data_IF_519152454202
#
_entry.id   IF_519152454202
#
_cell.length_a   1.000
_cell.length_b   1.000
_cell.length_c   1.000
_cell.angle_alpha   90.00
_cell.angle_beta   90.00
_cell.angle_gamma   90.00
#
_symmetry.space_group_name_H-M   'P 1'
#
loop_
_entity.id
_entity.type
_entity.pdbx_description
1 polymer ?
#
# COMPACT_ATOMS: atom_id res chain seq x y z
N UNK A 1 6.68 -14.26 -6.73
CA UNK A 1 7.28 -13.11 -6.37
C UNK A 1 6.46 -11.53 -6.22
N UNK A 2 6.58 -11.19 -4.56
CA UNK A 2 5.50 -10.14 -4.72
C UNK A 2 5.98 -8.57 -4.83
N UNK A 3 5.24 -8.13 -5.44
CA UNK A 3 6.02 -7.02 -6.10
C UNK A 3 5.64 -5.72 -5.58
N UNK A 4 6.99 -4.98 -5.40
CA UNK A 4 7.47 -3.92 -4.23
C UNK A 4 6.67 -2.31 -4.79
N UNK A 5 6.08 -2.07 -4.53
CA UNK A 5 5.31 -0.73 -5.05
C UNK A 5 6.53 0.70 -3.98
N UNK A 6 6.98 1.19 -4.99
CA UNK A 6 8.04 2.50 -4.27
C UNK A 6 7.53 3.69 -4.96
N UNK A 7 7.40 4.65 -3.74
CA UNK A 7 6.79 6.13 -3.69
C UNK A 7 7.72 6.54 -4.41
N UNK A 8 7.98 7.60 -5.42
CA UNK A 8 8.84 8.61 -5.72
C UNK A 8 8.40 9.70 -7.05
N UNK A 9 8.69 10.61 -6.81
CA UNK A 9 8.90 12.13 -7.53
C UNK A 9 10.66 12.19 -8.53
N UNK A 10 11.44 11.52 -7.65
CA UNK A 10 12.49 12.07 -8.30
C UNK A 10 13.00 10.55 -9.52
N UNK A 11 13.21 11.28 -10.66
CA UNK A 11 13.45 10.24 -11.92
C UNK A 11 14.43 9.60 -11.80
N UNK A 12 15.86 9.63 -10.72
CA UNK A 12 17.07 9.28 -10.72
C UNK A 12 16.50 8.03 -10.51
N UNK A 13 16.06 8.19 -9.05
CA UNK A 13 16.02 7.35 -8.16
C UNK A 13 14.58 6.25 -8.80
N UNK A 14 14.29 6.96 -9.34
CA UNK A 14 13.17 6.15 -10.20
C UNK A 14 13.74 5.13 -11.30
N UNK A 15 14.79 5.46 -11.87
CA UNK A 15 15.62 4.75 -12.97
C UNK A 15 16.44 3.44 -11.91
N UNK A 16 16.91 3.50 -10.45
CA UNK A 16 17.16 2.92 -9.95
C UNK A 16 16.02 1.46 -9.63
N UNK A 17 15.26 2.11 -9.08
CA UNK A 17 14.10 1.38 -8.74
C UNK A 17 13.79 0.36 -10.13
N UNK A 18 13.27 1.05 -11.13
CA UNK A 18 13.07 0.06 -12.69
C UNK A 18 14.28 -0.93 -12.90
N UNK A 19 15.62 -0.61 -12.73
CA UNK A 19 16.62 -1.63 -12.61
C UNK A 19 16.48 -2.79 -11.87
N UNK A 20 15.27 -2.83 -10.84
CA UNK A 20 15.20 -4.23 -10.13
C UNK A 20 13.45 -5.17 -10.76
N UNK A 21 14.01 -6.47 -10.58
CA UNK A 21 12.74 -6.78 -10.94
C UNK A 21 11.53 -6.56 -9.74
N UNK A 22 10.28 -7.47 -10.41
CA UNK A 22 9.05 -6.78 -9.77
C UNK A 22 8.84 -5.69 -9.28
N UNK A 23 9.49 -4.59 -9.54
CA UNK A 23 9.16 -3.13 -8.86
C UNK A 23 7.94 -2.47 -9.70
N UNK A 24 6.93 -1.62 -9.08
CA UNK A 24 5.97 -0.89 -9.48
C UNK A 24 6.36 0.76 -8.86
N UNK A 25 6.23 1.71 -9.58
CA UNK A 25 6.83 3.08 -9.05
C UNK A 25 5.40 3.67 -8.87
N UNK A 26 5.12 4.27 -7.72
CA UNK A 26 3.90 5.30 -7.65
C UNK A 26 4.41 6.88 -7.12
N UNK A 27 3.49 7.62 -7.76
CA UNK A 27 3.33 9.28 -7.91
C UNK A 27 1.85 8.96 -6.92
N UNK A 28 2.02 10.21 -5.65
CA UNK A 28 1.10 10.04 -5.36
C UNK A 28 0.22 11.52 -4.98
N UNK A 29 -0.69 11.90 -5.87
CA UNK A 29 -1.02 13.44 -5.86
C UNK A 29 -2.57 13.32 -4.83
N UNK A 30 -2.97 12.70 -4.15
CA UNK A 30 -4.00 12.77 -2.92
C UNK A 30 -3.27 14.00 -2.22
N UNK A 31 -4.14 15.00 -1.95
CA UNK A 31 -4.26 16.40 -1.14
C UNK A 31 -5.47 16.63 -0.59
N UNK A 32 -6.70 15.93 -1.05
CA UNK A 32 -8.21 16.29 -0.61
C UNK A 32 -7.93 15.71 0.82
N UNK A 33 -8.76 16.72 2.00
CA UNK A 33 -8.90 15.86 3.10
C UNK A 33 -7.58 15.18 3.67
N UNK A 34 -6.13 15.11 3.09
CA UNK A 34 -5.54 14.76 4.10
C UNK A 34 -4.74 15.56 4.74
N UNK A 35 -4.18 17.15 4.78
CA UNK A 35 -3.88 17.77 6.04
C UNK A 35 -4.94 17.82 7.63
N UNK A 36 -6.21 17.23 6.85
CA UNK A 36 -6.94 17.35 8.31
C UNK A 36 -6.90 15.93 9.00
N UNK A 37 -7.13 14.58 8.50
CA UNK A 37 -6.94 13.56 8.63
C UNK A 37 -5.37 13.33 9.06
N UNK A 38 -4.24 13.77 9.13
CA UNK A 38 -2.92 13.67 9.24
C UNK A 38 -2.41 14.72 10.42
N UNK A 39 -3.67 15.96 10.92
CA UNK A 39 -3.05 16.69 11.81
C UNK A 39 -2.76 16.14 12.82
N UNK A 40 -1.19 16.41 13.91
CA UNK A 40 -0.83 15.98 14.67
C UNK A 40 -0.15 14.59 14.75
N UNK A 41 0.04 14.08 13.36
CA UNK A 41 0.47 12.87 13.51
C UNK A 41 1.89 12.81 12.11
N UNK A 42 2.98 12.25 12.72
CA UNK A 42 3.92 12.17 12.37
C UNK A 42 3.75 11.39 10.31
N UNK A 43 2.76 11.89 9.98
CA UNK A 43 2.98 11.23 8.30
C UNK A 43 3.42 12.02 7.39
N UNK A 44 3.92 11.33 6.49
CA UNK A 44 4.55 12.23 5.12
C UNK A 44 3.45 12.64 3.95
N UNK A 45 3.04 14.18 3.67
CA UNK A 45 2.13 14.36 3.10
C UNK A 45 3.17 14.56 1.70
N UNK A 46 2.88 13.84 0.95
CA UNK A 46 3.51 14.26 -0.47
C UNK A 46 3.26 15.67 -1.50
N UNK A 47 4.30 15.81 -1.56
CA UNK A 47 4.69 17.45 -2.20
C UNK A 47 4.45 17.41 -3.79
N UNK A 48 4.15 15.68 -4.03
CA UNK A 48 4.68 14.83 -5.51
C UNK A 48 3.31 15.93 -7.08
N UNK A 49 3.89 16.32 -7.71
CA UNK A 49 2.77 17.83 -8.50
C UNK A 49 2.41 16.56 -9.73
N UNK A 50 1.36 17.13 -10.34
CA UNK A 50 0.80 16.46 -11.70
C UNK A 50 2.04 16.31 -12.86
N UNK A 51 2.66 17.00 -12.99
CA UNK A 51 3.77 16.79 -14.17
C UNK A 51 5.00 16.31 -13.80
N UNK A 52 5.06 15.24 -12.14
CA UNK A 52 5.66 14.14 -12.20
C UNK A 52 5.57 12.83 -12.45
N UNK A 53 4.16 13.09 -13.23
CA UNK A 53 3.61 11.50 -13.74
C UNK A 53 4.46 11.49 -14.86
N UNK A 54 4.51 12.41 -15.88
CA UNK A 54 4.86 12.31 -17.00
C UNK A 54 6.75 12.15 -16.78
N UNK A 55 7.24 13.26 -16.09
CA UNK A 55 8.40 12.94 -15.58
C UNK A 55 9.46 11.71 -15.18
N UNK A 56 8.30 11.00 -14.44
CA UNK A 56 8.96 9.38 -13.67
C UNK A 56 8.26 8.42 -15.00
N UNK A 57 7.31 8.63 -15.78
CA UNK A 57 6.87 7.65 -16.97
C UNK A 57 8.00 8.19 -17.96
N UNK A 58 8.97 9.00 -18.41
CA UNK A 58 9.53 9.28 -19.23
C UNK A 58 11.02 8.58 -18.74
N UNK A 59 11.15 7.81 -17.43
CA UNK A 59 12.70 7.42 -17.25
C UNK A 59 12.35 5.75 -17.20
N UNK A 60 10.85 5.11 -17.02
CA UNK A 60 10.63 4.09 -16.92
C UNK A 60 11.14 2.96 -18.23
N UNK A 61 11.62 2.07 -17.82
CA UNK A 61 11.20 1.00 -18.94
C UNK A 61 10.58 -0.55 -18.68
N UNK A 62 10.13 -0.91 -17.32
CA UNK A 62 10.00 -2.29 -17.18
C UNK A 62 8.46 -2.07 -16.17
N UNK A 63 9.16 -1.29 -15.46
CA UNK A 63 7.82 -0.56 -14.28
C UNK A 63 6.57 -0.08 -14.15
N UNK A 64 5.59 -0.33 -14.18
CA UNK A 64 4.67 -0.02 -14.15
C UNK A 64 4.68 1.12 -13.60
N UNK A 65 3.64 2.58 -13.92
CA UNK A 65 3.60 3.70 -13.18
C UNK A 65 2.23 4.00 -12.22
N UNK A 66 1.87 3.50 -11.49
CA UNK A 66 0.62 4.07 -10.99
C UNK A 66 0.78 5.22 -9.81
N UNK A 67 -0.58 5.51 -10.28
CA UNK A 67 -1.06 7.25 -9.81
C UNK A 67 -2.21 7.00 -8.60
N UNK A 68 -1.73 7.21 -7.48
CA UNK A 68 -3.01 7.92 -6.44
C UNK A 68 -3.30 8.86 -6.73
N UNK A 69 -5.03 9.40 -6.91
CA UNK A 69 -5.82 10.54 -7.48
C UNK A 69 -6.36 11.07 -5.77
N UNK A 70 -6.57 11.71 -6.12
CA UNK A 70 -7.77 12.44 -5.03
C UNK A 70 -8.73 11.09 -4.95
N UNK A 71 -9.59 11.58 -4.08
CA UNK A 71 -10.86 10.99 -3.12
C UNK A 71 -11.59 11.33 -4.71
N UNK A 72 -13.22 10.74 -4.99
CA UNK A 72 -13.74 11.13 -5.87
C UNK A 72 -14.92 12.58 -5.70
N UNK A 73 -14.53 13.34 -6.38
CA UNK A 73 -14.88 15.28 -6.26
C UNK A 73 -15.46 14.90 -7.70
N UNK A 74 -16.00 16.68 -7.64
CA UNK A 74 -16.28 17.32 -8.85
C UNK A 74 -15.26 17.30 -9.78
N UNK A 75 -13.99 17.12 -9.97
CA UNK A 75 -13.05 17.75 -10.57
C UNK A 75 -12.27 16.31 -10.79
N UNK A 76 -12.98 15.24 -10.26
CA UNK A 76 -12.18 13.63 -11.03
C UNK A 76 -12.29 13.56 -12.19
N UNK A 77 -13.04 14.11 -12.85
CA UNK A 77 -13.09 13.90 -14.28
C UNK A 77 -12.09 14.08 -15.29
N UNK A 78 -11.04 15.51 -15.10
CA UNK A 78 -10.37 16.09 -15.26
C UNK A 78 -8.75 15.97 -15.18
N UNK A 79 -9.21 15.54 -13.49
CA UNK A 79 -7.96 14.86 -12.69
C UNK A 79 -7.55 13.64 -13.85
N UNK A 80 -8.51 12.36 -13.83
CA UNK A 80 -8.21 11.46 -14.58
C UNK A 80 -7.57 11.40 -15.94
N UNK A 81 -8.20 12.25 -16.72
CA UNK A 81 -7.60 12.77 -17.99
C UNK A 81 -6.37 13.24 -17.84
N UNK A 82 -6.07 14.22 -17.55
CA UNK A 82 -4.77 14.88 -16.78
C UNK A 82 -3.57 13.70 -17.04
N UNK A 83 -4.13 13.11 -15.79
CA UNK A 83 -2.90 11.60 -15.52
C UNK A 83 -2.74 10.99 -16.42
N UNK A 84 -3.54 10.44 -16.58
CA UNK A 84 -3.76 9.13 -18.25
C UNK A 84 -2.64 10.01 -19.27
N UNK A 85 -3.30 11.20 -19.59
CA UNK A 85 -2.56 11.49 -20.13
C UNK A 85 -0.96 12.02 -20.54
N UNK A 86 -0.68 11.95 -18.95
CA UNK A 86 0.89 11.83 -18.57
C UNK A 86 1.54 10.19 -18.79
N UNK A 87 0.67 9.22 -19.00
CA UNK A 87 1.07 7.73 -18.95
C UNK A 87 1.19 7.47 -17.92
N UNK A 88 0.36 7.51 -17.01
CA UNK A 88 -0.24 6.52 -15.71
C UNK A 88 -0.75 5.07 -16.14
N UNK A 89 -0.06 3.87 -15.77
CA UNK A 89 -0.18 2.71 -16.61
C UNK A 89 -1.55 2.18 -15.10
N UNK A 90 -2.05 2.64 -13.93
CA UNK A 90 -2.85 2.26 -13.22
C UNK A 90 -3.29 3.23 -12.28
N UNK A 91 -4.35 3.46 -12.17
CA UNK A 91 -4.53 4.41 -11.46
C UNK A 91 -5.60 3.62 -9.59
N UNK A 92 -5.17 4.13 -8.54
CA UNK A 92 -5.27 4.38 -6.81
C UNK A 92 -6.24 4.80 -7.19
N UNK A 93 -7.53 4.78 -6.42
CA UNK A 93 -8.60 5.28 -5.82
C UNK A 93 -8.24 4.99 -4.05
N UNK A 94 -8.29 6.71 -3.39
CA UNK A 94 -8.25 6.41 -2.32
C UNK A 94 -9.47 6.61 -1.52
N UNK A 95 -9.59 6.81 -0.23
CA UNK A 95 -11.13 7.64 0.90
C UNK A 95 -11.97 7.32 0.11
N UNK A 96 -12.73 6.27 -0.82
CA UNK A 96 -13.86 6.23 -0.96
C UNK A 96 -14.55 5.17 0.15
N UNK A 97 -15.89 5.62 0.58
CA UNK A 97 -16.81 4.93 1.69
C UNK A 97 -18.09 4.16 0.98
N UNK A 98 -18.44 4.47 -0.14
CA UNK A 98 -19.81 3.67 -0.84
C UNK A 98 -19.78 3.07 -2.03
N UNK A 99 -20.68 2.06 -2.66
CA UNK A 99 -20.28 1.44 -3.60
C UNK A 99 -20.10 2.60 -4.95
N UNK A 100 -21.23 3.93 -4.79
CA UNK A 100 -21.52 4.67 -5.92
C UNK A 100 -19.98 5.23 -5.58
N UNK A 101 -19.29 5.66 -4.97
CA UNK A 101 -17.99 6.28 -5.46
C UNK A 101 -16.81 5.54 -6.11
N UNK A 102 -17.09 4.23 -6.11
CA UNK A 102 -15.81 3.43 -6.51
C UNK A 102 -16.40 3.16 -8.13
N UNK A 103 -17.21 2.65 -8.30
CA UNK A 103 -18.37 2.53 -9.57
C UNK A 103 -18.30 4.13 -10.57
N UNK A 104 -18.60 4.86 -9.31
CA UNK A 104 -18.31 6.33 -10.20
C UNK A 104 -17.23 7.37 -10.88
N UNK A 105 -16.26 6.31 -10.03
CA UNK A 105 -14.81 6.40 -10.52
C UNK A 105 -14.30 5.48 -11.77
N UNK A 106 -14.99 4.32 -11.45
CA UNK A 106 -14.59 3.57 -12.73
C UNK A 106 -15.16 4.06 -14.05
N UNK A 107 -16.49 4.75 -14.01
CA UNK A 107 -17.17 5.25 -15.03
C UNK A 107 -16.72 6.35 -16.13
N UNK A 108 -15.76 6.90 -14.81
CA UNK A 108 -14.30 8.20 -15.20
C UNK A 108 -14.06 7.53 -16.36
N UNK A 109 -13.17 6.43 -15.24
CA UNK A 109 -11.64 6.06 -15.93
C UNK A 109 -11.95 4.92 -17.64
N UNK A 110 -13.31 4.67 -17.57
CA UNK A 110 -14.34 4.35 -18.43
C UNK A 110 -13.20 2.43 -18.83
N UNK A 111 -12.61 2.25 -18.48
CA UNK A 111 -11.32 0.97 -18.51
C UNK A 111 -10.13 1.09 -19.76
N UNK A 112 -10.07 2.41 -19.71
CA UNK A 112 -8.26 2.86 -20.31
C UNK A 112 -7.25 2.57 -19.56
N UNK A 113 -7.28 2.21 -18.01
CA UNK A 113 -6.07 1.35 -17.43
C UNK A 113 -7.15 0.74 -16.30
N UNK A 114 -6.52 0.07 -15.81
CA UNK A 114 -6.85 -0.67 -14.49
C UNK A 114 -6.96 0.19 -13.32
N UNK A 115 -7.79 0.14 -12.28
CA UNK A 115 -8.19 0.35 -11.20
C UNK A 115 -7.69 -0.49 -9.83
N UNK A 116 -6.56 0.31 -9.38
CA UNK A 116 -6.88 -0.21 -7.49
C UNK A 116 -7.44 0.75 -6.47
N UNK A 117 -8.15 -0.52 -6.10
CA UNK A 117 -8.67 0.25 -4.55
C UNK A 117 -8.23 0.33 -3.67
N UNK A 118 -7.75 1.61 -3.32
CA UNK A 118 -7.41 1.36 -1.60
C UNK A 118 -8.85 1.54 -0.33
N UNK A 119 -8.54 0.02 -0.04
CA UNK A 119 -10.24 -0.04 0.89
C UNK A 119 -8.67 0.75 2.47
N UNK A 120 -9.65 1.55 2.75
CA UNK A 120 -8.90 2.35 3.97
C UNK A 120 -9.81 2.89 4.87
N UNK A 121 -10.99 2.67 4.14
CA UNK A 121 -12.27 3.55 5.68
C UNK A 121 -13.57 1.76 6.13
N UNK A 122 -13.66 2.11 7.05
CA UNK A 122 -14.86 1.00 7.56
C UNK A 122 -16.01 1.12 6.52
N UNK A 123 -16.65 2.38 5.38
CA UNK A 123 -17.75 2.10 4.55
C UNK A 123 -17.07 1.26 3.67
N UNK A 124 -15.98 1.47 3.37
CA UNK A 124 -15.75 0.79 2.52
C UNK A 124 -15.72 -0.97 2.62
N UNK A 125 -14.92 -0.94 3.93
CA UNK A 125 -14.83 -2.53 3.99
C UNK A 125 -16.21 -2.90 4.65
N UNK A 126 -17.63 -2.09 5.14
CA UNK A 126 -18.79 -2.72 5.10
C UNK A 126 -19.53 -3.33 3.77
N UNK A 127 -19.07 -2.44 2.92
CA UNK A 127 -19.21 -2.95 1.32
C UNK A 127 -19.06 -3.62 0.79
N UNK A 128 -17.81 -4.26 1.46
CA UNK A 128 -16.87 -4.69 0.47
C UNK A 128 -17.47 -5.98 -0.65
N UNK A 129 -18.21 -6.71 -0.82
CA UNK A 129 -19.12 -7.64 -1.32
C UNK A 129 -19.45 -6.80 -2.54
N UNK A 130 -19.89 -5.45 -2.23
CA UNK A 130 -20.74 -5.14 -3.42
C UNK A 130 -20.27 -3.99 -4.21
N UNK A 131 -18.80 -3.92 -3.77
CA UNK A 131 -18.11 -3.42 -4.83
C UNK A 131 -16.84 -4.15 -5.31
N UNK A 132 -16.79 -5.26 -4.99
CA UNK A 132 -15.85 -6.10 -5.32
C UNK A 132 -15.51 -6.30 -6.91
N UNK A 133 -16.51 -6.43 -7.11
CA UNK A 133 -16.90 -7.17 -8.39
C UNK A 133 -17.23 -5.57 -9.42
N UNK A 134 -16.74 -4.26 -8.75
CA UNK A 134 -16.88 -3.10 -10.15
C UNK A 134 -16.03 -3.24 -11.28
N UNK A 135 -16.70 -2.61 -12.47
CA UNK A 135 -16.13 -3.09 -13.66
C UNK A 135 -14.25 -2.35 -13.94
N UNK A 136 -13.53 -2.39 -14.20
CA UNK A 136 -12.46 -2.18 -14.09
C UNK A 136 -11.40 -2.49 -13.30
N UNK A 137 -11.87 -2.65 -11.77
CA UNK A 137 -11.05 -3.45 -10.80
C UNK A 137 -10.12 -4.11 -10.77
N UNK A 138 -8.70 -4.05 -11.18
CA UNK A 138 -7.72 -4.95 -10.75
C UNK A 138 -7.29 -5.63 -9.29
N UNK A 139 -7.23 -4.51 -8.60
CA UNK A 139 -6.56 -4.82 -7.72
C UNK A 139 -7.39 -4.17 -6.22
N UNK A 140 -6.95 -4.68 -5.16
CA UNK A 140 -7.54 -4.42 -3.63
C UNK A 140 -6.58 -4.05 -3.21
N UNK A 141 -6.47 -2.81 -2.67
CA UNK A 141 -4.79 -2.87 -1.57
C UNK A 141 -5.75 -2.28 0.00
N UNK A 142 -5.19 -2.89 1.28
CA UNK A 142 -5.61 -2.36 1.86
C UNK A 142 -4.48 -1.49 2.72
N UNK A 143 -5.15 -0.46 3.08
CA UNK A 143 -4.64 1.24 3.50
C UNK A 143 -4.76 1.01 5.20
N UNK A 144 -3.75 -0.10 5.84
CA UNK A 144 -3.68 -0.44 6.80
C UNK A 144 -3.92 0.69 8.17
N UNK A 145 -2.85 2.19 7.45
CA UNK A 145 -2.66 3.28 8.70
C UNK A 145 -4.24 3.75 8.21
N UNK A 146 -4.97 4.45 7.77
CA UNK A 146 -6.36 5.08 7.37
C UNK A 146 -7.56 3.95 7.90
N UNK A 147 -7.44 2.86 7.47
CA UNK A 147 -8.27 1.89 8.26
C UNK A 147 -8.28 1.88 9.40
N UNK A 148 -7.08 1.67 10.34
CA UNK A 148 -6.77 1.15 11.30
C UNK A 148 -7.69 2.82 12.58
N UNK A 149 -7.43 3.54 11.88
CA UNK A 149 -7.74 5.08 12.49
C UNK A 149 -9.66 5.13 12.20
N UNK A 150 -10.23 4.59 11.28
CA UNK A 150 -11.70 4.75 11.14
C UNK A 150 -12.35 3.56 11.51
N UNK A 151 -12.11 2.59 11.76
CA UNK A 151 -11.96 1.49 12.43
C UNK A 151 -11.92 2.03 14.44
N UNK A 152 -11.62 2.89 14.50
CA UNK A 152 -11.32 3.11 16.07
C UNK A 152 -9.63 2.30 16.69
N UNK A 153 -9.22 1.69 16.09
CA UNK A 153 -8.05 1.03 16.60
C UNK A 153 -6.76 1.70 16.90
N UNK A 154 -5.69 1.16 17.79
CA UNK A 154 -4.67 1.85 18.38
C UNK A 154 -3.48 1.81 17.66
N UNK A 155 -3.38 0.46 16.52
CA UNK A 155 -1.96 0.01 15.89
C UNK A 155 -2.10 -0.16 14.40
N UNK A 156 -1.67 -0.04 13.46
CA UNK A 156 -2.19 -0.11 12.29
C UNK A 156 -2.31 -1.52 11.57
N UNK A 157 -1.76 -2.38 12.38
CA UNK A 157 -1.66 -4.16 12.04
C UNK A 157 -2.78 -4.52 13.27
N UNK A 158 -3.27 -4.18 13.66
CA UNK A 158 -4.57 -4.87 14.24
C UNK A 158 -5.50 -5.76 13.46
N UNK A 159 -5.85 -4.70 12.28
CA UNK A 159 -6.78 -5.64 10.98
C UNK A 159 -5.94 -7.04 10.36
N UNK A 160 -4.58 -6.82 10.54
CA UNK A 160 -4.54 -8.30 10.54
C UNK A 160 -4.46 -9.11 10.99
N UNK A 161 -4.51 -8.81 12.41
CA UNK A 161 -4.46 -10.19 13.84
C UNK A 161 -6.22 -10.35 14.00
N UNK A 162 -6.68 -9.29 13.95
CA UNK A 162 -8.18 -10.13 14.00
C UNK A 162 -8.68 -10.38 12.93
N UNK A 163 -8.44 -10.40 11.72
CA UNK A 163 -8.72 -11.29 10.43
C UNK A 163 -9.35 -10.52 9.44
N UNK A 164 -9.53 -9.13 9.57
CA UNK A 164 -10.06 -8.04 8.74
C UNK A 164 -9.52 -8.39 7.46
N UNK A 165 -8.09 -8.44 7.22
CA UNK A 165 -6.87 -8.43 5.81
C UNK A 165 -7.12 -9.68 5.23
N UNK A 166 -7.29 -10.92 6.23
CA UNK A 166 -7.51 -12.00 5.69
C UNK A 166 -8.79 -11.92 4.83
N UNK A 167 -10.31 -11.54 5.38
CA UNK A 167 -11.62 -11.10 4.83
C UNK A 167 -11.24 -10.68 3.60
N UNK A 168 -10.68 -10.02 3.32
CA UNK A 168 -10.49 -8.96 2.05
C UNK A 168 -9.79 -9.53 1.02
N UNK A 169 -8.75 -10.18 1.74
CA UNK A 169 -7.88 -11.34 0.69
C UNK A 169 -8.74 -12.27 0.07
N UNK A 170 -9.87 -12.54 0.69
CA UNK A 170 -10.95 -13.87 0.74
C UNK A 170 -11.53 -13.43 -0.87
N UNK A 171 -11.79 -11.95 -0.33
CA UNK A 171 -13.09 -11.79 -1.46
C UNK A 171 -12.59 -11.32 -2.58
N UNK A 172 -11.10 -10.54 -2.60
CA UNK A 172 -10.46 -10.31 -3.64
C UNK A 172 -9.74 -11.67 -4.21
N UNK A 173 -9.71 -12.66 -3.98
CA UNK A 173 -8.95 -13.81 -4.43
C UNK A 173 -10.19 -14.46 -5.21
N UNK A 174 -11.64 -14.76 -4.21
CA UNK A 174 -12.50 -14.92 -5.17
C UNK A 174 -13.04 -14.34 -6.73
N UNK A 175 -12.78 -13.44 -6.63
CA UNK A 175 -13.23 -12.29 -7.35
C UNK A 175 -11.57 -12.34 -8.54
N UNK A 176 -10.72 -13.13 -8.46
CA UNK A 176 -9.81 -13.69 -9.73
C UNK A 176 -8.79 -11.63 -9.05
N UNK A 177 -8.78 -11.03 -8.39
CA UNK A 177 -8.49 -9.59 -8.20
C UNK A 177 -6.42 -9.94 -7.62
N UNK A 178 -6.37 -9.11 -7.52
CA UNK A 178 -5.03 -8.75 -7.02
C UNK A 178 -5.34 -8.36 -5.59
N UNK A 179 -4.11 -8.74 -4.89
CA UNK A 179 -4.12 -8.91 -3.24
C UNK A 179 -3.22 -7.81 -3.16
N UNK A 180 -3.05 -6.61 -2.31
CA UNK A 180 -2.08 -6.22 -1.45
C UNK A 180 -2.20 -5.13 0.00
N UNK A 181 -1.71 -5.40 0.84
CA UNK A 181 -2.16 -4.26 1.93
C UNK A 181 -0.30 -4.21 2.86
N UNK A 182 -0.79 -2.71 3.47
CA UNK A 182 0.18 -1.97 4.44
C UNK A 182 1.23 -1.57 3.79
N UNK A 183 2.40 -1.08 4.84
CA UNK A 183 3.63 -0.85 3.89
C UNK A 183 4.51 -1.75 4.78
N UNK A 184 5.42 -2.63 4.62
CA UNK A 184 6.75 -2.76 4.73
C UNK A 184 8.23 -2.31 5.18
N UNK A 185 8.30 -2.06 6.48
CA UNK A 185 9.58 -2.00 6.94
C UNK A 185 10.85 -2.71 6.32
N UNK A 186 12.27 -2.60 6.39
CA UNK A 186 13.37 -2.99 6.04
C UNK A 186 13.11 -5.09 7.47
N UNK A 187 13.76 -5.59 6.77
CA UNK A 187 13.16 -7.00 7.55
C UNK A 187 13.62 -7.33 9.14
N UNK A 188 14.21 -6.21 9.89
CA UNK A 188 14.56 -5.97 11.07
C UNK A 188 13.84 -4.89 12.38
N UNK A 189 13.46 -4.00 10.83
CA UNK A 189 12.83 -3.07 11.79
C UNK A 189 11.25 -2.61 11.93
N UNK A 190 10.85 -1.68 12.58
CA UNK A 190 9.59 -1.43 12.61
C UNK A 190 8.83 -1.69 14.50
N UNK A 191 7.60 -1.74 14.59
CA UNK A 191 7.30 -1.98 15.82
C UNK A 191 6.39 -3.38 15.76
N UNK A 192 6.49 -3.96 14.50
CA UNK A 192 5.91 -4.72 14.05
C UNK A 192 7.21 -5.19 12.74
N UNK A 193 8.31 -5.90 12.91
CA UNK A 193 9.34 -6.03 11.90
C UNK A 193 8.83 -6.83 10.92
N UNK A 194 9.44 -5.75 9.41
CA UNK A 194 9.10 -6.55 8.13
C UNK A 194 9.02 -7.38 7.84
N UNK A 195 10.20 -8.56 8.52
CA UNK A 195 10.04 -9.60 8.28
C UNK A 195 8.53 -10.85 8.28
N UNK A 196 7.83 -10.29 9.50
CA UNK A 196 6.77 -10.94 9.81
C UNK A 196 5.57 -10.02 9.55
N UNK A 197 5.86 -8.91 8.76
CA UNK A 197 5.02 -8.62 7.81
C UNK A 197 4.99 -9.27 6.40
N UNK A 198 6.40 -9.49 6.05
CA UNK A 198 6.50 -10.52 5.24
C UNK A 198 5.78 -11.95 4.86
N UNK A 199 5.96 -12.36 5.83
CA UNK A 199 5.26 -13.71 6.16
C UNK A 199 4.38 -13.68 6.23
N UNK A 200 3.35 -12.42 6.64
CA UNK A 200 2.08 -12.47 6.57
C UNK A 200 1.35 -12.13 5.16
N UNK A 201 1.65 -11.54 4.55
CA UNK A 201 2.09 -11.50 2.94
C UNK A 201 1.89 -12.60 2.13
N UNK A 202 2.39 -13.09 2.75
CA UNK A 202 3.11 -14.62 1.80
C UNK A 202 1.60 -15.92 1.89
N UNK A 203 1.27 -15.81 3.54
CA UNK A 203 0.09 -16.70 4.20
C UNK A 203 -0.80 -16.63 3.74
N UNK A 204 -1.58 -14.41 3.47
CA UNK A 204 -2.49 -14.27 2.88
C UNK A 204 -2.74 -14.53 1.17
N UNK A 205 -1.72 -14.69 0.19
CA UNK A 205 -1.29 -14.94 -1.01
C UNK A 205 -1.21 -13.42 -1.85
N UNK A 206 -0.80 -12.73 -1.14
CA UNK A 206 -0.69 -10.96 -1.22
C UNK A 206 0.19 -10.79 -2.41
N UNK A 207 0.16 -10.05 -3.26
CA UNK A 207 1.04 -10.02 -4.91
C UNK A 207 1.64 -8.72 -4.84
N UNK A 208 1.36 -7.46 -4.13
CA UNK A 208 1.73 -6.25 -3.95
C UNK A 208 2.24 -5.86 -2.44
N UNK A 209 3.31 -4.93 -2.23
CA UNK A 209 3.11 -4.31 -1.12
C UNK A 209 4.03 -3.11 -1.02
N UNK A 210 4.12 -1.74 -0.51
CA UNK A 210 4.28 -1.23 -0.07
C UNK A 210 5.79 -0.47 0.43
N UNK A 211 6.78 -0.23 0.10
CA UNK A 211 7.83 -0.28 0.61
C UNK A 211 7.83 1.41 1.72
N UNK A 212 8.00 1.12 2.70
CA UNK A 212 7.76 2.16 3.31
C UNK A 212 9.11 2.91 3.78
N UNK A 213 9.19 3.94 4.18
CA UNK A 213 10.03 4.78 4.60
C UNK A 213 11.33 5.02 4.81
N UNK A 214 11.48 3.37 5.78
CA UNK A 214 12.80 2.87 6.32
C UNK A 214 13.73 2.75 4.82
N UNK A 215 13.35 2.10 3.88
CA UNK A 215 13.96 2.05 2.97
C UNK A 215 15.23 3.13 2.24
N UNK A 216 14.54 4.19 2.65
CA UNK A 216 15.21 5.23 2.41
C UNK A 216 16.71 5.86 3.04
N UNK A 217 16.41 5.76 4.50
CA UNK A 217 17.21 6.04 5.68
C UNK A 217 18.46 5.69 6.00
N UNK A 218 19.40 5.19 5.29
CA UNK A 218 20.60 4.65 5.19
C UNK A 218 21.93 4.80 4.63
N UNK A 219 21.87 5.96 3.71
CA UNK A 219 22.92 6.71 2.81
C UNK A 219 24.18 6.60 4.18
N UNK A 220 25.61 6.01 4.21
CA UNK A 220 26.55 6.11 4.55
C UNK A 220 27.24 6.69 4.12
N UNK A 221 27.47 8.18 4.76
CA UNK A 221 28.04 9.49 3.59
C UNK A 221 29.81 8.75 3.12
N UNK A 222 30.41 9.26 2.10
CA UNK A 222 30.66 8.55 1.06
C UNK A 222 31.16 7.30 0.63
N UNK A 223 30.46 6.57 0.89
CA UNK A 223 29.97 5.07 0.28
C UNK A 223 28.95 5.60 -1.00
N UNK A 224 28.82 4.70 -2.00
CA UNK A 224 28.05 4.64 -3.35
C UNK A 224 26.66 3.87 -2.40
N UNK A 225 25.65 4.97 -2.67
CA UNK A 225 24.56 4.24 -1.50
C UNK A 225 23.75 3.37 -2.18
N UNK A 226 24.40 2.11 -1.80
CA UNK A 226 23.36 1.15 -2.62
C UNK A 226 22.40 0.36 -1.29
N UNK A 227 22.39 0.77 -0.04
CA UNK A 227 21.51 0.57 1.10
C UNK A 227 20.18 0.27 0.67
N UNK A 228 19.54 0.87 -0.45
CA UNK A 228 17.91 0.25 -0.95
C UNK A 228 18.21 -0.99 -1.56
N UNK A 229 19.39 -0.61 -2.74
CA UNK A 229 19.28 -2.25 -3.34
C UNK A 229 19.38 -3.10 -2.78
N UNK A 230 20.30 -3.51 -1.65
CA UNK A 230 20.97 -4.03 -0.49
C UNK A 230 19.22 -5.19 0.16
N UNK A 231 18.71 -3.32 0.41
CA UNK A 231 17.46 -3.68 1.74
C UNK A 231 16.18 -4.64 0.46
N UNK A 232 16.13 -4.30 -0.73
CA UNK A 232 15.32 -4.97 -1.40
C UNK A 232 16.02 -6.45 -1.84
N UNK A 233 17.57 -6.80 -1.91
CA UNK A 233 17.83 -8.15 -2.47
C UNK A 233 17.39 -8.83 -0.89
N UNK A 234 17.48 -8.18 0.31
CA UNK A 234 17.79 -8.72 1.49
C UNK A 234 15.89 -9.53 1.62
N UNK A 235 15.17 -8.41 1.37
CA UNK A 235 13.95 -8.79 1.03
C UNK A 235 13.75 -10.29 0.10
N UNK A 236 13.91 -10.03 -0.95
CA UNK A 236 13.77 -10.68 -1.65
C UNK A 236 14.34 -12.70 -1.72
N UNK A 237 15.39 -13.05 -0.83
CA UNK A 237 15.57 -13.72 -0.12
C UNK A 237 14.68 -14.47 1.28
N UNK A 238 14.61 -13.19 1.90
CA UNK A 238 13.78 -13.57 2.89
C UNK A 238 12.30 -14.26 2.05
N UNK A 239 11.73 -13.46 1.00
CA UNK A 239 10.65 -13.93 0.40
C UNK A 239 10.83 -15.56 0.01
N UNK A 240 12.07 -15.83 -0.56
CA UNK A 240 12.56 -17.30 -1.28
C UNK A 240 12.34 -18.10 0.12
N UNK A 241 13.01 -17.57 1.22
CA UNK A 241 13.67 -18.34 2.89
C UNK A 241 11.51 -18.97 3.46
N UNK A 242 10.85 -17.49 3.43
CA UNK A 242 9.63 -17.60 3.98
C UNK A 242 8.89 -18.34 3.25
N UNK A 243 8.28 -18.62 1.82
CA UNK A 243 7.98 -19.35 0.99
C UNK A 243 8.08 -20.69 0.96
N UNK A 244 8.95 -21.29 1.55
CA UNK A 244 9.18 -22.93 2.18
C UNK A 244 8.51 -23.16 3.17
N UNK A 245 8.01 -22.36 3.82
CA UNK A 245 7.26 -23.11 4.79
C UNK A 245 5.83 -23.43 4.63
N UNK A 246 5.84 -24.61 5.79
CA UNK A 246 4.74 -25.61 5.78
C UNK A 246 3.46 -24.84 6.23
N UNK A 247 2.06 -25.07 6.01
CA UNK A 247 1.08 -25.05 6.45
C UNK A 247 1.42 -24.81 7.83
N UNK A 248 1.84 -25.56 8.98
CA UNK A 248 1.80 -25.65 10.31
C UNK A 248 2.71 -24.09 10.49
N UNK A 249 4.01 -24.12 9.98
CA UNK A 249 4.69 -23.07 10.31
C UNK A 249 4.13 -21.81 10.19
N UNK A 250 3.27 -21.66 8.75
CA UNK A 250 2.74 -20.60 8.93
C UNK A 250 1.53 -19.86 9.66
N UNK A 251 0.84 -21.29 10.07
CA UNK A 251 0.20 -21.22 11.07
C UNK A 251 0.46 -20.61 12.66
N UNK A 252 1.61 -20.75 13.14
CA UNK A 252 2.44 -20.54 14.46
C UNK A 252 3.27 -19.36 13.98
N UNK A 253 3.57 -19.15 13.04
CA UNK A 253 4.28 -17.46 12.64
C UNK A 253 2.35 -16.79 12.79
N UNK A 254 1.20 -17.33 12.03
CA UNK A 254 0.72 -16.21 12.55
C UNK A 254 -0.12 -16.07 13.83
N UNK A 255 0.20 -16.73 14.77
CA UNK A 255 -0.62 -17.22 16.37
C UNK A 255 0.78 -16.21 17.21
N UNK A 256 2.20 -16.18 16.42
CA UNK A 256 3.10 -15.27 16.96
C UNK A 256 2.99 -13.92 17.33
N UNK A 257 2.67 -13.72 15.95
CA UNK A 257 2.66 -12.43 15.28
C UNK A 257 1.31 -11.73 15.34
N UNK A 258 0.06 -12.27 15.86
CA UNK A 258 -0.94 -11.72 16.48
C UNK A 258 -1.01 -11.49 17.52
N UNK A 259 0.47 -12.13 18.36
CA UNK A 259 0.61 -11.77 19.94
C UNK A 259 1.28 -10.64 20.04
N UNK A 260 2.15 -10.40 18.99
CA UNK A 260 3.38 -8.68 18.88
C UNK A 260 2.47 -8.16 18.74
N UNK A 261 1.51 -7.87 17.51
CA UNK A 261 -0.09 -6.49 17.52
C UNK A 261 -0.22 -6.51 18.58
N UNK A 262 -1.16 -7.87 19.31
CA UNK A 262 -2.06 -6.83 20.64
C UNK A 262 -1.00 -6.79 21.68
N UNK A 263 0.07 -6.82 21.97
CA UNK A 263 1.39 -6.23 22.54
C UNK A 263 1.81 -4.86 22.67
N UNK A 264 1.73 -4.92 21.45
CA UNK A 264 1.71 -3.37 20.70
C UNK A 264 0.67 -2.73 20.87
N UNK A 265 -0.55 -2.82 20.43
CA UNK A 265 -1.69 -1.77 20.61
C UNK A 265 -2.08 -1.86 21.82
N UNK A 266 -2.18 -2.92 23.19
CA UNK A 266 -2.07 -2.47 24.18
C UNK A 266 -1.46 -1.22 24.86
N UNK A 267 -0.23 -1.22 24.19
CA UNK A 267 1.08 -0.12 24.72
C UNK A 267 0.29 1.04 24.26
N UNK A 268 0.11 1.10 22.73
CA UNK A 268 -0.14 2.42 22.34
C UNK A 268 -1.72 2.84 22.82
N UNK A 269 -2.79 2.17 23.23
CA UNK A 269 -3.80 2.56 24.03
C UNK A 269 -3.47 3.09 25.43
N UNK A 270 -3.16 2.71 26.18
CA UNK A 270 -2.28 3.13 27.19
C UNK A 270 -1.70 4.57 27.28
N UNK A 271 -1.25 4.94 26.17
CA UNK A 271 -0.14 5.90 26.43
C UNK A 271 -1.22 7.01 25.53
N UNK A 272 -1.92 6.68 25.00
CA UNK A 272 -3.30 7.33 24.43
C UNK A 272 -3.98 7.98 25.76
N UNK A 273 -4.51 6.91 26.75
CA UNK A 273 -5.65 7.04 28.00
C UNK A 273 -4.83 8.50 28.50
N UNK A 274 -3.23 8.04 28.76
CA UNK A 274 -2.19 9.12 29.79
C UNK A 274 -1.99 10.42 29.22
N UNK A 275 -2.19 11.02 27.89
CA UNK A 275 -2.12 11.97 27.40
C UNK A 275 -3.77 12.49 26.77
N UNK A 276 -4.60 12.04 27.52
CA UNK A 276 -5.95 12.57 27.41
C UNK A 276 -6.24 12.98 28.74
#
# INVERSE_FOLDING_TARGET
MIELIQITNDPDFARRCDALDGMRLWVDLERLGKAERQAGRNTFISEHQLDDVARIKDVLRRAPLMVRVNPLNPQSADEVNAVLARGADLLMLPMFTTVDELQGFSALVAGRVPIVALLETAGALATLNDWVATPGLREIYVGLNDLHLSLGLHFMFEPLANGIVARVAEAAHRQGLRFGFGGIARLDEGLLPGRDVLAEHLRLGSQAVILSRTFHQHATPGLPDRSFEDAVERLRQAESELGTRTAAQQEGDRVRIAGVIAGVATRLAARAEAAA
#
